data_IF_178328866351
#
_entry.id   IF_178328866351
#
_cell.length_a   1.000
_cell.length_b   1.000
_cell.length_c   1.000
_cell.angle_alpha   90.00
_cell.angle_beta   90.00
_cell.angle_gamma   90.00
#
_symmetry.space_group_name_H-M   'P 1'
#
loop_
_entity.id
_entity.type
_entity.pdbx_description
1 polymer ?
#
# COMPACT_ATOMS: atom_id res chain seq x y z
N UNK A 1 -31.87 -4.41 0.01
CA UNK A 1 -30.97 -6.25 -0.22
C UNK A 1 -29.27 -5.51 -0.11
N UNK A 2 -29.71 -5.98 1.52
CA UNK A 2 -27.80 -5.60 2.33
C UNK A 2 -27.15 -7.24 2.15
N UNK A 3 -25.84 -6.26 2.09
CA UNK A 3 -25.12 -7.19 2.25
C UNK A 3 -23.67 -6.26 2.79
N UNK A 4 -23.97 -5.66 4.54
CA UNK A 4 -23.34 -5.18 5.17
C UNK A 4 -22.10 -6.24 5.46
N UNK A 5 -20.53 -6.01 5.03
CA UNK A 5 -19.33 -6.71 5.38
C UNK A 5 -19.28 -5.77 7.15
N UNK A 6 -19.91 -6.51 7.69
CA UNK A 6 -19.72 -6.03 8.88
C UNK A 6 -18.57 -7.21 8.78
N UNK A 7 -18.19 -7.54 10.61
CA UNK A 7 -16.77 -8.71 10.40
C UNK A 7 -15.81 -8.49 9.95
N UNK A 8 -14.56 -9.10 10.61
CA UNK A 8 -14.49 -9.30 12.07
C UNK A 8 -13.03 -8.96 12.95
N UNK A 9 -13.24 -8.58 14.51
CA UNK A 9 -12.30 -8.42 15.52
C UNK A 9 -10.86 -9.87 14.79
N UNK A 10 -9.65 -8.52 14.89
CA UNK A 10 -8.19 -9.34 14.95
C UNK A 10 -8.54 -10.40 15.42
N UNK A 11 -8.66 -11.81 15.09
CA UNK A 11 -7.81 -12.99 15.92
C UNK A 11 -6.46 -13.38 15.96
N UNK A 12 -5.42 -13.34 16.51
CA UNK A 12 -4.32 -14.07 16.20
C UNK A 12 -4.27 -14.95 15.25
N UNK A 13 -3.63 -15.16 14.25
CA UNK A 13 -3.51 -16.99 13.60
C UNK A 13 -4.93 -17.35 12.73
N UNK A 14 -5.89 -16.23 12.53
CA UNK A 14 -7.52 -16.32 11.35
C UNK A 14 -7.08 -16.04 10.35
N UNK A 15 -6.94 -17.00 9.11
CA UNK A 15 -6.69 -16.32 7.65
C UNK A 15 -7.94 -15.05 8.08
N UNK A 16 -7.82 -13.88 7.33
CA UNK A 16 -8.36 -12.60 6.84
C UNK A 16 -8.49 -12.48 5.76
N UNK A 17 -9.18 -12.80 4.95
CA UNK A 17 -9.27 -12.95 3.73
C UNK A 17 -10.66 -12.37 3.34
N UNK A 18 -11.09 -11.33 2.19
CA UNK A 18 -12.12 -10.23 1.94
C UNK A 18 -12.49 -10.58 0.29
N UNK A 19 -11.67 -11.81 -0.31
CA UNK A 19 -12.42 -12.65 -1.51
C UNK A 19 -10.99 -11.46 -2.24
N UNK A 20 -10.69 -10.73 -2.13
CA UNK A 20 -9.80 -9.88 -2.98
C UNK A 20 -8.70 -10.20 -3.78
N UNK A 21 -8.31 -11.65 -3.07
CA UNK A 21 -7.17 -12.38 -3.76
C UNK A 21 -5.98 -12.08 -2.98
N UNK A 22 -5.89 -11.62 -1.93
CA UNK A 22 -4.71 -11.30 -1.25
C UNK A 22 -4.66 -11.64 0.20
N UNK A 23 -4.31 -12.74 0.92
CA UNK A 23 -4.72 -13.21 2.40
C UNK A 23 -3.85 -12.20 3.09
N UNK A 24 -4.82 -12.06 4.31
CA UNK A 24 -4.15 -10.84 5.43
C UNK A 24 -3.83 -9.40 4.96
N UNK A 25 -3.93 -8.84 4.41
CA UNK A 25 -4.18 -7.31 3.49
C UNK A 25 -4.78 -6.41 4.14
N UNK A 26 -4.60 -6.75 5.68
CA UNK A 26 -4.96 -5.37 6.88
C UNK A 26 -4.90 -4.12 6.29
N UNK A 27 -3.46 -3.99 6.49
CA UNK A 27 -2.91 -2.47 6.02
C UNK A 27 -2.58 -2.47 4.52
N UNK A 28 -2.94 -3.16 3.60
CA UNK A 28 -2.07 -3.36 2.03
C UNK A 28 -1.16 -4.72 2.32
N UNK A 29 -0.11 -4.62 0.88
CA UNK A 29 -0.06 -5.96 0.29
C UNK A 29 1.50 -5.86 0.23
N UNK A 30 2.09 -6.47 0.49
CA UNK A 30 3.35 -6.85 0.07
C UNK A 30 3.57 -7.56 -1.47
N UNK A 31 3.79 -6.37 -2.15
CA UNK A 31 4.12 -7.37 -4.19
C UNK A 31 5.63 -7.95 -3.97
N UNK A 32 6.90 -7.39 -3.23
CA UNK A 32 7.94 -7.62 -3.60
C UNK A 32 8.31 -9.33 -2.72
N UNK A 33 7.58 -9.29 -1.64
CA UNK A 33 7.30 -10.67 -1.31
C UNK A 33 6.33 -11.73 -0.68
N UNK A 34 5.26 -11.17 -1.61
CA UNK A 34 4.04 -11.44 -2.59
C UNK A 34 3.61 -11.95 -0.84
N UNK A 35 3.06 -11.59 -0.05
CA UNK A 35 2.63 -11.73 1.40
C UNK A 35 1.33 -10.43 1.55
N UNK A 36 0.92 -10.45 2.56
CA UNK A 36 -0.04 -9.98 3.48
C UNK A 36 0.42 -8.81 4.32
N UNK A 37 1.69 -8.38 4.60
CA UNK A 37 3.08 -7.79 5.84
C UNK A 37 3.78 -6.79 4.81
N UNK A 38 3.58 -5.67 4.80
CA UNK A 38 3.64 -4.44 3.99
C UNK A 38 4.82 -3.92 4.54
N UNK A 39 5.21 -4.36 5.68
CA UNK A 39 6.18 -3.92 6.64
C UNK A 39 7.37 -3.16 6.01
N UNK A 40 7.57 -2.11 6.20
CA UNK A 40 8.61 -1.25 5.77
C UNK A 40 10.12 -1.72 6.18
N UNK A 41 11.00 -2.65 5.70
CA UNK A 41 12.21 -2.98 6.10
C UNK A 41 13.36 -2.11 5.72
N UNK A 42 12.92 -1.04 4.73
CA UNK A 42 13.91 0.15 4.35
C UNK A 42 13.86 1.22 5.35
N UNK A 43 12.87 1.95 5.58
CA UNK A 43 12.70 2.74 5.86
C UNK A 43 11.97 4.38 4.43
N UNK A 44 12.23 4.12 3.63
CA UNK A 44 12.14 4.64 2.50
C UNK A 44 10.28 5.02 2.43
N UNK A 45 9.42 3.88 2.37
CA UNK A 45 7.94 4.25 2.22
C UNK A 45 7.67 4.65 3.56
N UNK A 46 8.20 4.72 5.00
CA UNK A 46 7.83 5.65 6.22
C UNK A 46 7.83 6.67 5.86
N UNK A 47 9.12 7.28 5.97
CA UNK A 47 9.48 8.46 5.75
C UNK A 47 8.49 9.04 4.94
N UNK A 48 7.90 8.73 3.52
CA UNK A 48 7.38 9.81 2.80
C UNK A 48 5.68 9.59 3.36
N UNK A 49 5.40 8.63 4.38
CA UNK A 49 4.31 7.94 4.72
C UNK A 49 4.09 9.17 5.93
N UNK A 50 4.82 9.40 6.54
CA UNK A 50 4.72 10.33 7.54
C UNK A 50 4.77 11.71 7.31
N UNK A 51 5.36 12.09 5.80
CA UNK A 51 5.10 13.30 5.41
C UNK A 51 3.71 13.96 4.82
N UNK A 52 3.26 12.33 4.68
CA UNK A 52 1.79 12.99 4.15
C UNK A 52 0.84 12.97 5.45
N UNK A 53 1.11 12.34 6.49
CA UNK A 53 -0.03 11.38 7.27
C UNK A 53 0.77 11.46 8.96
N UNK A 54 1.85 11.56 8.82
CA UNK A 54 2.20 12.03 10.57
C UNK A 54 1.08 12.94 10.82
N UNK A 55 0.55 12.26 12.25
CA UNK A 55 -0.39 12.40 13.25
C UNK A 55 0.16 14.16 13.45
N UNK A 56 -0.31 15.07 13.52
CA UNK A 56 0.46 16.37 14.40
C UNK A 56 -0.88 16.59 16.14
N UNK A 57 -0.10 17.25 16.71
CA UNK A 57 -0.59 17.88 17.79
C UNK A 57 -0.62 16.63 18.84
N UNK A 58 -0.01 15.73 19.02
CA UNK A 58 0.74 14.28 19.87
C UNK A 58 1.95 14.75 20.76
N UNK A 59 2.84 15.60 20.34
CA UNK A 59 3.83 15.53 21.18
C UNK A 59 5.23 14.79 20.75
N UNK A 60 4.79 13.97 20.03
CA UNK A 60 5.83 12.92 19.56
C UNK A 60 6.35 12.78 17.85
N UNK A 61 7.32 12.94 17.74
CA UNK A 61 8.22 12.91 15.84
C UNK A 61 7.67 14.03 15.13
N UNK A 62 6.70 13.97 14.60
CA UNK A 62 6.38 15.00 13.08
C UNK A 62 5.69 14.86 12.38
N UNK A 63 4.94 15.85 12.48
CA UNK A 63 3.68 16.22 11.83
C UNK A 63 3.73 16.32 9.88
N UNK A 64 2.71 15.38 9.79
CA UNK A 64 2.40 15.35 8.47
C UNK A 64 1.64 16.75 7.93
N UNK A 65 1.17 16.70 6.58
CA UNK A 65 0.61 17.76 5.63
C UNK A 65 -0.97 17.66 5.89
N UNK A 66 -1.53 16.29 6.33
CA UNK A 66 -3.07 15.76 6.40
C UNK A 66 -2.64 14.95 7.76
N UNK A 67 -3.44 15.30 8.68
CA UNK A 67 -3.39 14.61 10.15
C UNK A 67 -4.41 13.57 10.39
N UNK A 68 -5.34 13.87 9.39
CA UNK A 68 -6.98 13.27 9.34
C UNK A 68 -6.89 12.42 7.82
N UNK A 69 -5.50 11.58 7.58
CA UNK A 69 -5.78 10.74 6.60
C UNK A 69 -6.03 9.01 6.55
N UNK A 70 -6.04 8.11 6.27
CA UNK A 70 -6.21 7.01 6.29
C UNK A 70 -4.96 6.74 4.82
N UNK A 71 -3.71 5.83 5.45
CA UNK A 71 -2.83 5.38 4.42
C UNK A 71 -3.09 3.86 4.08
N UNK A 72 -2.94 3.16 2.85
CA UNK A 72 -2.86 1.89 2.40
C UNK A 72 -1.41 1.90 2.14
N UNK A 73 -0.67 0.85 2.68
CA UNK A 73 0.99 0.38 2.44
C UNK A 73 0.73 -0.59 1.25
N UNK A 74 1.21 0.05 0.06
CA UNK A 74 1.64 -0.70 -1.12
C UNK A 74 3.07 -0.95 -0.97
N UNK A 75 3.80 -2.23 -0.94
CA UNK A 75 5.22 -2.13 -0.69
C UNK A 75 5.39 -3.18 -2.41
N UNK A 76 6.63 -2.51 -3.27
CA UNK A 76 6.86 -3.48 -4.09
C UNK A 76 8.90 -3.35 -3.99
N UNK A 77 9.12 -2.93 -3.23
CA UNK A 77 10.79 -2.81 -3.27
C UNK A 77 10.87 -3.13 -1.73
N UNK A 78 12.09 -3.63 -2.10
CA UNK A 78 13.52 -4.51 -1.23
C UNK A 78 13.82 -3.76 -0.04
N UNK A 79 14.32 -4.40 0.79
CA UNK A 79 14.88 -3.56 2.06
C UNK A 79 16.00 -2.79 1.12
N UNK A 80 16.53 -2.93 0.00
CA UNK A 80 17.80 -1.98 -1.04
C UNK A 80 17.37 -1.01 -1.46
N UNK A 81 16.01 -0.68 -1.68
CA UNK A 81 14.91 0.22 -2.42
C UNK A 81 15.01 -0.19 -3.95
N UNK A 82 15.27 -1.93 -4.03
CA UNK A 82 14.47 -2.44 -5.55
C UNK A 82 13.57 -3.15 -5.91
N UNK A 83 12.88 -3.07 -7.11
CA UNK A 83 12.20 -4.01 -7.20
C UNK A 83 11.72 -4.40 -8.82
N UNK A 84 10.64 -5.03 -9.52
CA UNK A 84 10.27 -4.99 -10.44
C UNK A 84 9.13 -3.88 -10.85
N UNK A 85 9.53 -3.87 -12.20
CA UNK A 85 7.87 -3.60 -13.04
C UNK A 85 6.69 -4.13 -12.99
N UNK A 86 6.86 -5.21 -12.87
CA UNK A 86 5.72 -6.70 -12.72
C UNK A 86 5.20 -6.29 -11.40
N UNK A 87 6.20 -6.08 -10.27
CA UNK A 87 5.44 -5.85 -9.14
C UNK A 87 4.97 -4.66 -8.95
N UNK A 88 5.53 -3.60 -9.43
CA UNK A 88 5.00 -2.15 -9.58
C UNK A 88 3.61 -1.87 -10.20
N UNK A 89 3.31 -2.95 -11.35
CA UNK A 89 2.12 -2.82 -12.03
C UNK A 89 1.04 -3.20 -11.04
N UNK A 90 0.90 -4.63 -10.50
CA UNK A 90 0.62 -5.10 -9.49
C UNK A 90 0.20 -4.53 -8.57
N UNK A 91 1.03 -3.90 -7.94
CA UNK A 91 0.84 -2.15 -7.21
C UNK A 91 -0.20 -1.61 -7.10
N UNK A 92 0.11 -0.92 -8.41
CA UNK A 92 -0.56 0.23 -8.97
C UNK A 92 -2.16 -0.54 -9.18
N UNK A 93 -2.41 -1.36 -9.80
CA UNK A 93 -3.45 -2.43 -9.72
C UNK A 93 -4.44 -2.59 -8.88
N UNK A 94 -3.76 -3.36 -7.95
CA UNK A 94 -4.13 -3.43 -6.46
C UNK A 94 -4.68 -1.98 -5.86
N UNK A 95 -4.08 -1.05 -5.83
CA UNK A 95 -4.11 0.23 -4.93
C UNK A 95 -5.99 1.05 -5.75
N UNK A 96 -5.96 0.92 -7.35
CA UNK A 96 -7.08 1.14 -7.57
C UNK A 96 -8.40 0.14 -7.47
N UNK A 97 -8.05 -1.01 -7.37
CA UNK A 97 -8.79 -2.35 -6.51
C UNK A 97 -9.54 -1.81 -5.33
N UNK A 98 -8.53 -1.57 -4.59
CA UNK A 98 -9.03 -1.28 -2.98
C UNK A 98 -9.39 0.45 -3.23
N UNK A 99 -9.74 1.26 -3.93
CA UNK A 99 -10.79 1.92 -4.50
C UNK A 99 -9.62 3.31 -3.29
N UNK A 100 -8.42 3.07 -3.64
CA UNK A 100 -7.67 4.21 -3.75
C UNK A 100 -7.69 5.12 -4.37
N UNK A 101 -7.79 6.92 -3.41
CA UNK A 101 -8.56 7.92 -4.35
C UNK A 101 -7.09 8.86 -4.45
N UNK A 102 -6.05 8.70 -4.23
CA UNK A 102 -4.71 9.59 -4.19
C UNK A 102 -3.53 8.36 -4.20
N UNK A 103 -2.84 7.81 -5.41
CA UNK A 103 -1.57 6.78 -4.87
C UNK A 103 -0.29 8.28 -5.19
N UNK A 104 0.74 7.90 -4.25
CA UNK A 104 1.73 8.55 -4.16
C UNK A 104 3.41 7.81 -4.91
N UNK A 105 3.68 8.28 -5.53
CA UNK A 105 4.98 7.09 -6.52
C UNK A 105 6.33 7.26 -6.31
N UNK A 106 6.61 7.65 -4.80
CA UNK A 106 7.92 8.28 -4.95
C UNK A 106 9.32 6.81 -5.17
N UNK A 107 8.88 6.38 -6.62
CA UNK A 107 9.89 5.37 -7.24
C UNK A 107 9.97 5.93 -9.02
N UNK A 108 10.98 5.50 -9.75
CA UNK A 108 11.63 5.86 -10.70
C UNK A 108 11.81 4.63 -11.03
N UNK A 109 12.23 4.25 -12.77
CA UNK A 109 13.58 3.25 -13.12
C UNK A 109 13.46 3.79 -14.34
N UNK A 110 14.32 2.90 -15.19
CA UNK A 110 15.15 3.43 -16.62
C UNK A 110 14.36 2.61 -17.50
N UNK A 111 13.86 3.13 -18.35
CA UNK A 111 13.44 2.49 -19.73
C UNK A 111 11.54 2.34 -19.80
N UNK A 112 11.17 2.46 -21.02
CA UNK A 112 9.58 2.59 -21.09
C UNK A 112 8.78 1.25 -21.37
N UNK A 113 8.19 1.13 -20.15
CA UNK A 113 7.33 -0.35 -20.20
C UNK A 113 5.23 0.10 -20.39
N UNK A 114 5.12 -0.45 -21.62
CA UNK A 114 4.12 -0.44 -21.88
C UNK A 114 2.94 -0.71 -20.85
N UNK A 115 3.08 -2.16 -20.40
CA UNK A 115 2.46 -2.39 -19.20
C UNK A 115 2.25 -1.40 -17.71
N UNK A 116 3.32 -0.68 -17.49
CA UNK A 116 3.46 0.53 -16.39
C UNK A 116 2.33 1.24 -17.33
N UNK A 117 2.73 1.91 -18.33
CA UNK A 117 1.37 2.78 -18.95
C UNK A 117 0.06 2.40 -18.84
N UNK A 118 -0.54 1.40 -19.50
CA UNK A 118 -1.38 0.67 -18.94
C UNK A 118 -2.44 0.44 -17.41
N UNK A 119 -0.99 0.28 -16.93
CA UNK A 119 -1.96 0.21 -15.58
C UNK A 119 -1.87 1.77 -14.77
N UNK A 120 -1.26 2.73 -15.00
CA UNK A 120 -1.42 4.12 -15.02
C UNK A 120 -3.24 4.53 -15.45
N UNK A 121 -3.04 4.48 -16.90
CA UNK A 121 -4.38 4.37 -17.60
C UNK A 121 -5.85 4.05 -17.20
N UNK A 122 -5.32 2.78 -16.36
CA UNK A 122 -6.06 1.92 -15.68
C UNK A 122 -6.85 2.47 -14.54
N UNK A 123 -5.90 3.43 -13.49
CA UNK A 123 -5.95 3.87 -12.47
C UNK A 123 -6.43 5.44 -12.51
#
# INVERSE_FOLDING_TARGET
MGLVYSLTSFIPGSIIDDGNGYVDDYYGYDFYNNDGNPYDDHSHGTHCAGTIGGVGDNGIGVAGVNWQVKIMAVKFLSAYGSGSYSAAVSSILYATKMGAKISSNSWGGSGYSQALKDAVEYA
#
